data_IF_159020397888
#
_entry.id   IF_159020397888
#
_cell.length_a   1.000
_cell.length_b   1.000
_cell.length_c   1.000
_cell.angle_alpha   90.00
_cell.angle_beta   90.00
_cell.angle_gamma   90.00
#
_symmetry.space_group_name_H-M   'P 1'
#
loop_
_entity.id
_entity.type
_entity.pdbx_description
1 polymer ?
#
# COMPACT_ATOMS: atom_id res chain seq x y z
N UNK A 1 6.71 0.53 15.23
CA UNK A 1 7.41 -0.23 16.74
C UNK A 1 5.99 -0.30 17.23
N UNK A 2 5.71 -1.23 17.98
CA UNK A 2 4.59 -1.72 18.93
C UNK A 2 4.58 -0.99 20.33
N UNK A 3 3.32 -0.27 20.86
CA UNK A 3 3.42 0.71 21.64
C UNK A 3 3.69 0.21 23.02
N UNK A 4 4.04 -1.82 23.47
CA UNK A 4 3.71 -1.93 24.48
C UNK A 4 5.36 -2.67 24.28
N UNK A 5 6.15 -2.62 23.43
CA UNK A 5 7.47 -3.06 23.53
C UNK A 5 8.50 -2.44 24.57
N UNK A 6 9.18 -3.50 25.05
CA UNK A 6 9.85 -3.20 26.39
C UNK A 6 11.33 -3.01 25.92
N UNK A 7 11.56 -3.40 24.75
CA UNK A 7 12.75 -2.78 24.08
C UNK A 7 12.89 -1.79 23.12
N UNK A 8 12.17 -0.97 23.01
CA UNK A 8 12.14 0.12 21.87
C UNK A 8 13.34 0.72 21.27
N UNK A 9 14.18 0.71 22.18
CA UNK A 9 15.62 1.79 21.83
C UNK A 9 16.46 0.92 20.53
N UNK A 10 16.27 -0.68 21.09
CA UNK A 10 16.93 -1.95 20.00
C UNK A 10 15.90 -2.06 18.82
N UNK A 11 14.76 -2.14 18.65
CA UNK A 11 14.07 -2.20 17.85
C UNK A 11 14.53 -1.01 16.76
N UNK A 12 14.59 0.57 17.23
CA UNK A 12 14.44 1.44 16.36
C UNK A 12 15.81 1.38 16.30
N UNK A 13 17.26 0.69 17.04
CA UNK A 13 18.56 0.68 16.37
C UNK A 13 18.57 -0.58 14.89
N UNK A 14 17.94 -1.31 15.11
CA UNK A 14 17.52 -2.37 14.35
C UNK A 14 16.88 -1.99 13.14
N UNK A 15 16.03 -0.75 13.23
CA UNK A 15 14.73 -0.04 11.71
C UNK A 15 16.09 0.70 11.33
N UNK A 16 17.02 1.57 12.07
CA UNK A 16 17.93 2.34 11.37
C UNK A 16 18.83 1.20 10.35
N UNK A 17 19.64 0.14 10.95
CA UNK A 17 20.38 -0.85 10.35
C UNK A 17 19.92 -1.41 9.08
N UNK A 18 18.71 -1.91 8.98
CA UNK A 18 17.64 -2.35 7.97
C UNK A 18 17.14 -0.98 7.13
N UNK A 19 17.63 0.15 7.20
CA UNK A 19 17.21 1.44 6.65
C UNK A 19 18.08 2.13 5.60
N UNK A 20 19.33 1.09 5.96
CA UNK A 20 21.06 1.50 5.14
C UNK A 20 20.84 1.09 3.92
N UNK A 21 20.96 2.30 3.19
CA UNK A 21 21.18 1.75 1.20
C UNK A 21 21.66 0.33 1.02
N UNK A 22 23.14 0.48 1.74
CA UNK A 22 24.03 -0.75 1.60
C UNK A 22 23.13 -1.98 2.28
N UNK A 23 22.61 -2.29 3.28
CA UNK A 23 21.97 -2.98 3.58
C UNK A 23 20.60 -3.36 2.72
N UNK A 24 19.76 -2.60 2.29
CA UNK A 24 18.90 -2.54 1.62
C UNK A 24 18.96 -3.24 0.23
N UNK A 25 20.61 -2.81 -0.94
CA UNK A 25 21.09 -3.85 -2.06
C UNK A 25 21.57 -4.89 -1.47
N UNK A 26 22.08 -5.47 -0.38
CA UNK A 26 21.89 -6.80 0.68
C UNK A 26 20.84 -7.13 0.30
N UNK A 27 19.88 -6.73 0.86
CA UNK A 27 18.31 -7.56 0.76
C UNK A 27 17.93 -8.13 -0.74
N UNK A 28 18.01 -7.14 -1.86
CA UNK A 28 17.86 -7.03 -2.89
C UNK A 28 18.37 -8.31 -3.46
N UNK A 29 19.90 -8.58 -3.15
CA UNK A 29 20.53 -9.67 -3.62
C UNK A 29 20.07 -11.12 -3.48
N UNK A 30 19.28 -11.11 -1.77
CA UNK A 30 19.21 -12.40 -1.18
C UNK A 30 17.54 -12.33 -2.32
N UNK A 31 16.85 -12.03 -1.65
CA UNK A 31 15.42 -11.73 -1.83
C UNK A 31 14.87 -11.02 -3.30
N UNK A 32 15.11 -10.36 -3.93
CA UNK A 32 14.80 -9.37 -4.88
C UNK A 32 13.57 -8.19 -3.97
N UNK A 33 13.77 -8.64 -3.40
CA UNK A 33 12.83 -7.02 -2.35
C UNK A 33 13.23 -5.78 -2.98
N UNK A 34 12.65 -4.98 -3.42
CA UNK A 34 12.89 -3.74 -4.09
C UNK A 34 12.86 -2.68 -2.73
N UNK A 35 14.46 -1.53 -3.05
CA UNK A 35 14.71 -0.85 -1.89
C UNK A 35 13.74 0.08 -1.93
N UNK A 36 13.19 0.81 -0.33
CA UNK A 36 12.52 2.13 -0.87
C UNK A 36 12.83 3.12 -0.59
N UNK A 37 14.32 2.72 -0.59
CA UNK A 37 15.51 4.69 -0.52
C UNK A 37 15.90 4.73 -2.05
N UNK A 38 16.05 6.17 -2.19
CA UNK A 38 16.24 6.42 -3.75
C UNK A 38 17.74 5.97 -3.79
N UNK A 39 18.46 6.53 -2.99
CA UNK A 39 19.66 6.16 -2.46
C UNK A 39 20.47 4.70 -3.11
N UNK A 40 19.68 4.07 -2.49
CA UNK A 40 19.98 2.45 -2.72
C UNK A 40 20.12 2.01 -4.25
N UNK A 41 19.05 3.11 -4.86
CA UNK A 41 18.77 2.70 -6.42
C UNK A 41 20.28 2.87 -7.16
N UNK A 42 21.15 3.62 -6.49
CA UNK A 42 22.38 4.43 -7.00
C UNK A 42 23.16 3.02 -7.55
N UNK A 43 23.91 2.33 -6.28
CA UNK A 43 23.99 1.06 -6.29
C UNK A 43 24.26 0.59 -7.66
N UNK A 44 25.51 -0.30 -8.15
CA UNK A 44 25.95 -0.58 -9.67
C UNK A 44 24.60 -2.08 -9.50
N UNK A 45 24.20 -2.53 -8.57
CA UNK A 45 23.42 -3.70 -8.98
C UNK A 45 22.28 -3.62 -9.27
N UNK A 46 21.62 -2.52 -9.19
CA UNK A 46 20.36 -1.95 -9.37
C UNK A 46 20.66 -0.97 -10.85
N UNK A 47 21.50 -0.28 -10.65
CA UNK A 47 21.87 0.92 -12.09
C UNK A 47 21.87 -0.35 -13.28
N UNK A 48 22.27 -1.00 -13.26
CA UNK A 48 22.77 -2.29 -13.72
C UNK A 48 22.03 -3.17 -14.49
N UNK A 49 20.93 -3.92 -13.22
CA UNK A 49 19.71 -4.79 -13.73
C UNK A 49 18.85 -4.15 -14.35
N UNK A 50 18.81 -4.79 -15.48
CA UNK A 50 17.47 -4.46 -16.38
C UNK A 50 16.15 -4.65 -15.65
N UNK A 51 16.61 -5.84 -15.35
CA UNK A 51 14.81 -5.97 -14.84
C UNK A 51 14.12 -4.99 -13.42
N UNK A 52 15.56 -4.45 -12.80
CA UNK A 52 15.08 -3.46 -11.85
C UNK A 52 14.68 -1.99 -12.29
N UNK A 53 14.79 -2.01 -13.41
CA UNK A 53 14.87 -0.55 -14.25
C UNK A 53 13.49 -0.18 -14.22
N UNK A 54 12.65 -1.42 -15.10
CA UNK A 54 11.08 -1.24 -15.11
C UNK A 54 10.49 -0.82 -13.45
N UNK A 55 10.35 -1.41 -12.56
CA UNK A 55 10.50 -1.29 -11.05
C UNK A 55 10.34 0.40 -10.74
N UNK A 56 11.81 0.48 -11.26
CA UNK A 56 12.58 1.51 -10.63
C UNK A 56 11.59 3.21 -11.12
N UNK A 57 10.99 2.94 -12.66
CA UNK A 57 10.55 3.48 -13.40
C UNK A 57 8.92 3.63 -12.46
N UNK A 58 8.16 2.74 -12.11
CA UNK A 58 6.82 2.80 -11.57
C UNK A 58 6.77 3.14 -10.53
N UNK A 59 8.35 3.23 -9.60
CA UNK A 59 8.20 3.90 -8.26
C UNK A 59 8.28 5.03 -8.19
N UNK A 60 8.86 5.67 -9.33
CA UNK A 60 8.62 7.07 -9.50
C UNK A 60 7.23 7.63 -9.68
N UNK A 61 5.95 6.72 -10.14
CA UNK A 61 5.00 7.14 -10.36
C UNK A 61 3.50 6.86 -9.16
N UNK A 62 4.09 5.50 -8.47
CA UNK A 62 3.72 4.74 -7.49
C UNK A 62 2.84 5.43 -6.51
N UNK A 63 1.20 5.56 -6.33
CA UNK A 63 0.20 6.62 -5.43
C UNK A 63 0.18 5.41 -4.32
N UNK A 64 0.34 6.10 -3.02
CA UNK A 64 -0.44 5.35 -2.37
C UNK A 64 -2.06 4.98 -2.23
N UNK A 65 -2.26 3.60 -1.81
CA UNK A 65 -3.54 3.35 -1.70
C UNK A 65 -4.30 4.43 -0.77
N UNK A 66 -5.86 4.20 -0.64
CA UNK A 66 -6.34 5.27 0.50
C UNK A 66 -5.61 4.63 1.93
N UNK A 67 -5.48 5.64 2.67
CA UNK A 67 -5.05 5.15 3.98
C UNK A 67 -6.43 5.37 4.84
N UNK A 68 -6.80 3.87 4.83
CA UNK A 68 -8.28 4.17 5.44
C UNK A 68 -7.91 2.37 6.29
N UNK A 69 -8.07 2.05 7.51
CA UNK A 69 -8.03 0.71 8.21
C UNK A 69 -9.06 -0.09 7.15
N UNK A 70 -10.27 0.26 6.23
CA UNK A 70 -11.11 -0.63 5.67
C UNK A 70 -10.55 -1.12 4.25
N UNK A 71 -9.60 -0.28 4.29
CA UNK A 71 -8.85 -0.59 2.74
C UNK A 71 -8.88 -1.95 2.23
N UNK A 72 -8.35 -3.00 2.97
CA UNK A 72 -8.32 -4.60 2.27
C UNK A 72 -9.66 -4.69 2.26
N UNK A 73 -10.58 -4.97 3.36
CA UNK A 73 -11.99 -5.23 2.85
C UNK A 73 -12.44 -4.49 1.65
N UNK A 74 -11.97 -3.12 1.32
CA UNK A 74 -12.73 -2.20 -0.16
C UNK A 74 -11.70 -3.60 -1.23
N UNK A 75 -10.84 -3.93 -0.86
CA UNK A 75 -10.05 -4.38 -1.73
C UNK A 75 -10.40 -5.88 -2.46
N UNK A 76 -11.31 -6.46 -0.99
CA UNK A 76 -11.82 -7.31 -1.52
C UNK A 76 -13.16 -7.40 -2.22
N UNK A 77 -14.17 -6.31 -2.02
CA UNK A 77 -14.95 -6.08 -2.94
C UNK A 77 -14.86 -5.96 -4.82
N UNK A 78 -13.35 -5.44 -4.16
CA UNK A 78 -13.11 -4.88 -5.96
C UNK A 78 -13.28 -6.15 -6.34
N UNK A 79 -12.69 -7.04 -6.01
CA UNK A 79 -12.05 -8.33 -6.97
C UNK A 79 -13.08 -9.24 -6.44
N UNK A 80 -14.32 -9.36 -6.29
CA UNK A 80 -15.33 -9.71 -6.34
C UNK A 80 -16.50 -9.11 -7.24
N UNK A 81 -16.40 -7.69 -7.25
CA UNK A 81 -17.00 -7.54 -8.61
C UNK A 81 -16.49 -7.28 -9.87
N UNK A 82 -15.30 -7.30 -9.80
CA UNK A 82 -14.46 -7.44 -11.08
C UNK A 82 -14.52 -8.93 -11.77
N UNK A 83 -14.50 -9.84 -11.16
CA UNK A 83 -14.50 -11.21 -11.35
C UNK A 83 -16.01 -11.72 -11.82
N UNK A 84 -17.25 -10.75 -11.02
CA UNK A 84 -17.97 -11.11 -11.58
C UNK A 84 -18.89 -10.05 -13.52
N UNK A 85 -17.89 -9.21 -13.38
CA UNK A 85 -18.04 -8.56 -14.79
C UNK A 85 -17.16 -9.28 -15.93
N UNK A 86 -16.21 -10.01 -15.17
CA UNK A 86 -14.92 -11.06 -16.33
C UNK A 86 -16.13 -11.49 -16.69
N UNK A 87 -16.48 -12.60 -15.88
CA UNK A 87 -17.02 -13.93 -15.91
C UNK A 87 -18.22 -13.55 -17.01
N UNK A 88 -18.98 -12.43 -16.99
CA UNK A 88 -20.14 -11.81 -17.64
C UNK A 88 -21.23 -12.43 -16.70
N UNK A 89 -20.83 -12.33 -15.06
CA UNK A 89 -22.01 -12.36 -14.82
C UNK A 89 -22.87 -11.14 -14.07
N UNK A 90 -22.43 -10.33 -14.92
CA UNK A 90 -23.08 -8.69 -14.74
C UNK A 90 -22.14 -7.51 -15.86
N UNK A 91 -22.64 -6.71 -15.97
CA UNK A 91 -22.04 -5.42 -17.11
C UNK A 91 -21.18 -5.07 -16.15
N UNK A 92 -20.10 -4.27 -16.56
CA UNK A 92 -19.25 -3.29 -16.37
C UNK A 92 -19.78 -2.64 -15.07
N UNK A 93 -20.91 -1.90 -16.15
CA UNK A 93 -21.80 -0.63 -15.24
C UNK A 93 -22.64 -1.25 -14.11
N UNK A 94 -22.86 -2.39 -14.40
CA UNK A 94 -23.97 -3.01 -13.26
C UNK A 94 -22.44 -3.44 -11.79
N UNK A 95 -21.70 -4.09 -12.48
CA UNK A 95 -20.45 -4.14 -11.29
C UNK A 95 -20.22 -3.18 -11.00
N UNK A 96 -19.52 -1.58 -11.34
CA UNK A 96 -19.24 -0.77 -10.72
C UNK A 96 -20.44 -0.07 -9.67
N UNK A 97 -21.76 -0.23 -9.90
CA UNK A 97 -22.65 0.51 -9.14
C UNK A 97 -23.02 -0.21 -7.37
N UNK A 98 -22.82 -1.86 -8.29
CA UNK A 98 -22.81 -2.68 -6.75
C UNK A 98 -21.59 -2.58 -6.10
N UNK A 99 -20.44 -2.22 -6.28
CA UNK A 99 -19.26 -2.20 -5.36
C UNK A 99 -19.59 -0.61 -4.80
N UNK A 100 -19.75 0.01 -5.64
CA UNK A 100 -19.91 1.53 -5.14
C UNK A 100 -21.28 1.61 -3.54
N UNK A 101 -22.27 0.64 -3.81
CA UNK A 101 -23.16 0.05 -2.74
C UNK A 101 -22.21 -0.10 -1.43
N UNK A 102 -21.21 -1.35 -1.87
CA UNK A 102 -21.07 -2.46 -1.01
C UNK A 102 -20.01 -1.38 -0.69
N UNK A 103 -18.85 -0.53 -0.56
CA UNK A 103 -18.27 0.14 -0.15
C UNK A 103 -18.25 1.50 0.62
N UNK A 104 -20.11 2.21 0.46
CA UNK A 104 -20.60 3.11 0.82
C UNK A 104 -20.96 2.38 2.49
N UNK A 105 -21.99 1.51 1.85
CA UNK A 105 -22.11 0.70 3.20
C UNK A 105 -20.98 0.19 4.42
N UNK A 106 -19.81 -0.38 3.71
CA UNK A 106 -18.66 -0.59 4.60
C UNK A 106 -18.28 0.75 5.35
N UNK A 107 -18.16 1.56 4.56
CA UNK A 107 -17.32 3.23 5.37
C UNK A 107 -18.27 4.02 5.97
N UNK A 108 -20.13 3.20 6.04
CA UNK A 108 -20.88 4.16 6.65
C UNK A 108 -19.86 4.47 8.12
N UNK A 109 -19.90 3.40 8.75
CA UNK A 109 -19.85 3.93 10.37
C UNK A 109 -18.52 5.29 10.42
N UNK A 110 -17.44 4.81 9.34
CA UNK A 110 -16.25 5.98 8.99
C UNK A 110 -16.79 7.28 8.78
N UNK A 111 -18.02 6.86 8.06
CA UNK A 111 -18.43 8.44 7.61
C UNK A 111 -19.61 9.29 8.92
N UNK A 112 -20.36 8.42 9.54
CA UNK A 112 -21.07 8.86 10.46
C UNK A 112 -19.66 9.44 11.69
N UNK A 113 -18.69 8.81 12.01
CA UNK A 113 -17.36 9.12 13.28
C UNK A 113 -16.96 10.61 12.67
N UNK A 114 -16.94 10.74 11.37
CA UNK A 114 -15.96 11.70 10.89
C UNK A 114 -16.93 13.12 11.06
N UNK A 115 -18.35 13.07 10.54
CA UNK A 115 -19.33 13.97 10.75
C UNK A 115 -19.49 14.47 12.10
N UNK A 116 -19.19 13.24 12.85
CA UNK A 116 -19.77 13.71 14.27
C UNK A 116 -18.49 14.49 15.41
N UNK A 117 -17.08 14.46 14.21
CA UNK A 117 -15.80 15.00 14.94
C UNK A 117 -15.64 16.53 14.12
N UNK A 118 -16.13 16.91 13.06
CA UNK A 118 -16.31 18.19 12.51
C UNK A 118 -17.48 19.18 12.97
N UNK A 119 -18.17 19.09 14.00
CA UNK A 119 -18.83 20.08 14.38
C UNK A 119 -18.48 21.82 14.32
N UNK A 120 -17.09 22.21 14.64
CA UNK A 120 -16.88 23.09 15.07
C UNK A 120 -15.70 23.64 13.80
N UNK A 121 -15.90 24.04 12.65
CA UNK A 121 -15.09 24.68 11.22
C UNK A 121 -16.12 25.92 11.12
N UNK A 122 -16.47 26.64 11.68
CA UNK A 122 -17.57 27.98 10.94
C UNK A 122 -16.46 29.33 11.54
#
# INVERSE_FOLDING_TARGET
MFRSSRHRALAWELMRFLSRPDVQVRFYRLTGDLPARREAWRDTTLATDREAQAFRIELDRAVPTPMIPEWEEVTTRIMDQTEAAVRGGASPATALTALDRDVNHLLERRRYLLARRAPDAH
#
